data_IF_623520565052
#
_entry.id   IF_623520565052
#
_cell.length_a   1.000
_cell.length_b   1.000
_cell.length_c   1.000
_cell.angle_alpha   90.00
_cell.angle_beta   90.00
_cell.angle_gamma   90.00
#
_symmetry.space_group_name_H-M   'P 1'
#
loop_
_entity.id
_entity.type
_entity.pdbx_description
1 polymer ?
#
# COMPACT_ATOMS: atom_id res chain seq x y z
N UNK A 1 1.64 7.30 -32.86
CA UNK A 1 0.45 7.80 -31.56
C UNK A 1 0.45 8.92 -31.47
N UNK A 2 -0.16 9.54 -31.16
CA UNK A 2 -0.04 11.09 -30.64
C UNK A 2 1.29 10.69 -29.59
N UNK A 3 2.23 12.19 -29.76
CA UNK A 3 2.96 12.43 -28.10
C UNK A 3 2.26 12.44 -27.02
N UNK A 4 2.70 11.85 -25.80
CA UNK A 4 2.08 11.83 -24.75
C UNK A 4 2.49 13.33 -24.02
N UNK A 5 1.46 14.14 -23.86
CA UNK A 5 1.16 15.21 -22.88
C UNK A 5 1.19 15.33 -21.86
N UNK A 6 1.29 14.17 -20.73
CA UNK A 6 1.50 14.24 -19.40
C UNK A 6 2.95 13.35 -19.04
N UNK A 7 3.56 14.19 -18.16
CA UNK A 7 4.77 13.68 -18.11
C UNK A 7 5.43 13.37 -16.48
N UNK A 8 5.85 13.01 -15.78
CA UNK A 8 5.92 12.93 -14.72
C UNK A 8 7.73 13.51 -13.98
N UNK A 9 7.63 13.93 -12.46
CA UNK A 9 8.61 14.52 -12.03
C UNK A 9 8.69 13.47 -10.46
N UNK A 10 9.95 12.50 -10.68
CA UNK A 10 10.16 12.07 -9.56
C UNK A 10 10.37 12.40 -8.40
N UNK A 11 10.36 12.68 -7.23
CA UNK A 11 11.38 13.58 -6.48
C UNK A 11 11.79 12.63 -5.32
N UNK A 12 12.98 12.38 -4.80
CA UNK A 12 13.80 11.46 -3.45
C UNK A 12 14.63 12.56 -3.55
N UNK A 13 14.72 11.80 -1.68
CA UNK A 13 16.28 12.67 -0.88
C UNK A 13 17.59 11.68 -1.61
N UNK A 14 17.34 10.88 -2.56
CA UNK A 14 18.17 10.14 -3.49
C UNK A 14 18.24 10.45 -5.03
N UNK A 15 19.02 10.68 -5.38
CA UNK A 15 19.05 10.86 -7.08
C UNK A 15 19.60 9.79 -7.31
N UNK A 16 20.25 8.43 -7.04
CA UNK A 16 19.98 7.57 -7.07
C UNK A 16 18.77 6.74 -7.82
N UNK A 17 17.74 6.92 -6.58
CA UNK A 17 16.72 6.28 -6.40
C UNK A 17 16.15 7.23 -7.40
N UNK A 18 15.74 8.28 -7.36
CA UNK A 18 15.33 9.17 -8.71
C UNK A 18 15.48 8.55 -9.87
N UNK A 19 16.71 8.55 -10.25
CA UNK A 19 17.25 8.11 -11.45
C UNK A 19 16.76 6.72 -11.78
N UNK A 20 16.98 5.83 -11.01
CA UNK A 20 17.06 4.12 -11.09
C UNK A 20 15.39 4.52 -10.99
N UNK A 21 14.22 4.41 -10.78
CA UNK A 21 13.14 4.60 -11.11
C UNK A 21 12.58 5.59 -12.34
N UNK A 22 13.36 6.63 -12.91
CA UNK A 22 13.06 7.23 -13.64
C UNK A 22 13.58 5.94 -15.03
N UNK A 23 14.17 5.76 -14.95
CA UNK A 23 15.19 4.19 -16.03
C UNK A 23 14.06 3.34 -16.24
N UNK A 24 13.04 2.85 -15.07
CA UNK A 24 12.70 1.48 -14.48
C UNK A 24 11.55 2.11 -15.21
N UNK A 25 10.76 2.70 -14.72
CA UNK A 25 9.05 3.49 -15.89
C UNK A 25 9.68 3.79 -16.82
N UNK A 26 10.45 3.78 -17.25
CA UNK A 26 10.84 4.60 -19.15
C UNK A 26 10.92 3.06 -19.22
N UNK A 27 11.30 2.18 -19.07
CA UNK A 27 11.21 0.64 -19.68
C UNK A 27 9.63 0.19 -19.89
N UNK A 28 8.36 0.82 -19.42
CA UNK A 28 7.20 0.65 -19.71
C UNK A 28 6.69 2.05 -20.41
N UNK A 29 7.32 2.72 -20.47
CA UNK A 29 6.26 4.32 -21.13
C UNK A 29 7.82 5.17 -21.83
N UNK A 30 7.83 4.33 -22.76
CA UNK A 30 8.98 4.85 -23.62
C UNK A 30 8.64 6.00 -24.82
N UNK A 31 7.40 6.29 -24.57
CA UNK A 31 7.49 8.14 -24.92
C UNK A 31 6.98 8.94 -24.28
N UNK A 32 7.04 8.29 -22.98
CA UNK A 32 6.65 9.63 -21.85
C UNK A 32 7.78 10.09 -21.39
N UNK A 33 8.03 11.24 -21.02
CA UNK A 33 9.53 11.95 -20.47
C UNK A 33 9.25 11.90 -18.86
N UNK A 34 10.39 11.60 -18.23
CA UNK A 34 10.60 11.10 -17.01
C UNK A 34 11.26 11.60 -16.58
N UNK A 35 11.03 12.90 -15.36
CA UNK A 35 12.00 13.80 -15.04
C UNK A 35 12.49 13.35 -13.34
N UNK A 36 14.23 12.79 -13.30
CA UNK A 36 14.23 12.91 -11.63
C UNK A 36 14.74 13.98 -10.94
N UNK A 37 14.12 14.53 -10.26
CA UNK A 37 14.96 15.43 -9.20
C UNK A 37 15.10 15.03 -7.55
N UNK A 38 16.32 14.61 -7.64
CA UNK A 38 16.90 13.58 -6.60
C UNK A 38 17.95 13.92 -5.88
N UNK A 39 18.24 13.98 -4.25
CA UNK A 39 19.29 14.96 -3.70
C UNK A 39 19.52 16.36 -3.79
N UNK A 40 20.22 16.86 -3.04
CA UNK A 40 20.98 17.72 -3.02
C UNK A 40 22.00 17.77 -4.50
N UNK A 41 22.01 19.19 -4.70
CA UNK A 41 23.26 20.03 -5.98
C UNK A 41 24.58 19.35 -5.30
N UNK A 42 24.72 19.07 -4.52
CA UNK A 42 26.15 18.76 -3.80
C UNK A 42 26.49 17.32 -4.16
N UNK A 43 25.18 16.18 -4.59
CA UNK A 43 25.41 14.97 -4.42
C UNK A 43 24.98 13.98 -3.26
N UNK A 44 24.55 14.83 -2.09
CA UNK A 44 24.00 14.76 -0.72
C UNK A 44 22.78 14.05 -0.74
N UNK A 45 22.93 13.13 0.15
CA UNK A 45 20.87 12.90 0.83
C UNK A 45 20.01 14.30 0.95
N UNK A 46 18.89 14.46 0.50
CA UNK A 46 18.21 15.40 0.91
C UNK A 46 17.64 15.60 -0.26
N UNK A 47 16.52 16.84 -0.06
CA UNK A 47 15.64 17.65 -1.49
C UNK A 47 15.83 18.76 -1.60
N UNK A 48 15.95 18.89 -2.68
CA UNK A 48 16.69 20.55 -3.20
C UNK A 48 14.84 21.81 -3.72
N UNK A 49 14.87 22.74 -3.48
CA UNK A 49 13.91 23.23 -4.12
C UNK A 49 14.28 23.46 -5.21
N UNK A 50 15.40 24.03 -5.47
CA UNK A 50 15.72 24.54 -6.91
C UNK A 50 15.66 23.75 -8.00
N UNK A 51 15.98 22.03 -7.39
CA UNK A 51 16.21 21.03 -8.40
C UNK A 51 14.32 20.72 -8.73
N UNK A 52 13.81 20.98 -7.74
CA UNK A 52 12.30 20.47 -7.97
C UNK A 52 11.95 21.31 -8.74
N UNK A 53 11.92 22.61 -8.59
CA UNK A 53 11.38 24.18 -9.32
C UNK A 53 11.59 23.99 -10.97
N UNK A 54 13.39 23.63 -10.61
CA UNK A 54 13.58 24.02 -12.33
C UNK A 54 13.44 22.53 -12.68
N UNK A 55 13.02 21.15 -12.49
CA UNK A 55 12.78 20.07 -13.49
C UNK A 55 10.85 20.25 -13.78
N UNK A 56 10.32 21.16 -12.77
CA UNK A 56 8.32 21.26 -12.95
C UNK A 56 8.14 22.29 -14.22
N UNK A 57 9.17 23.77 -14.27
CA UNK A 57 8.84 24.55 -14.92
C UNK A 57 9.62 24.09 -16.61
N UNK A 58 10.70 23.45 -16.40
CA UNK A 58 11.41 23.14 -17.56
C UNK A 58 10.23 22.18 -18.47
N UNK A 59 9.24 21.59 -17.80
CA UNK A 59 8.62 20.58 -18.46
C UNK A 59 7.18 21.36 -18.51
N UNK A 60 6.72 22.21 -17.94
CA UNK A 60 5.63 23.14 -18.21
C UNK A 60 6.00 24.28 -19.49
N UNK A 61 7.09 24.65 -19.29
CA UNK A 61 7.61 25.81 -20.58
C UNK A 61 7.42 25.47 -21.92
N UNK A 62 7.25 23.82 -21.75
CA UNK A 62 7.59 22.66 -22.97
C UNK A 62 5.98 22.85 -23.08
N UNK A 63 4.76 23.12 -22.53
CA UNK A 63 3.21 22.86 -22.65
C UNK A 63 2.87 21.67 -22.66
N UNK A 64 3.47 21.14 -21.20
CA UNK A 64 3.69 19.75 -21.04
C UNK A 64 2.54 19.83 -19.82
N UNK A 65 1.96 18.99 -19.30
CA UNK A 65 0.97 18.92 -18.15
C UNK A 65 2.23 17.38 -17.22
N UNK A 66 2.19 17.74 -15.90
CA UNK A 66 3.64 17.16 -15.17
C UNK A 66 2.34 16.68 -13.70
N UNK A 67 2.49 15.17 -13.28
CA UNK A 67 2.50 14.66 -12.27
C UNK A 67 3.87 14.28 -11.39
N UNK A 68 3.82 14.71 -10.10
CA UNK A 68 5.02 15.05 -9.27
C UNK A 68 4.64 13.71 -8.19
N UNK A 69 5.98 13.16 -8.05
CA UNK A 69 5.37 12.11 -7.15
C UNK A 69 6.91 12.06 -6.22
N UNK A 70 6.49 11.50 -4.95
CA UNK A 70 7.60 12.05 -3.93
C UNK A 70 7.99 10.49 -3.05
N UNK A 71 9.14 10.26 -2.34
CA UNK A 71 9.36 9.17 -1.62
C UNK A 71 9.19 9.22 -0.73
N UNK A 72 9.48 10.30 0.66
CA UNK A 72 9.09 10.76 1.54
C UNK A 72 8.72 12.04 2.33
N UNK A 73 7.88 12.19 3.34
CA UNK A 73 6.81 13.78 3.70
C UNK A 73 7.53 14.80 3.72
N UNK A 74 9.08 14.45 4.01
CA UNK A 74 9.95 16.13 3.59
C UNK A 74 9.90 16.71 2.20
N UNK A 75 9.92 15.38 1.61
CA UNK A 75 10.25 15.66 0.61
C UNK A 75 8.62 16.43 -0.35
N UNK A 76 7.89 15.97 0.22
CA UNK A 76 6.44 16.40 -0.37
C UNK A 76 5.88 17.43 -0.04
N UNK A 77 6.61 18.02 1.15
CA UNK A 77 6.58 19.59 1.89
C UNK A 77 7.28 20.35 0.89
N UNK A 78 8.31 19.84 0.55
CA UNK A 78 8.74 21.02 -0.50
C UNK A 78 8.38 21.09 -1.73
N UNK A 79 7.95 20.02 -2.04
CA UNK A 79 7.05 20.15 -3.60
C UNK A 79 5.74 21.07 -2.95
N UNK A 80 5.34 20.92 -2.27
CA UNK A 80 4.01 21.98 -1.93
C UNK A 80 4.51 23.17 -1.96
N UNK A 81 5.57 23.66 -0.85
CA UNK A 81 5.82 24.74 -1.17
C UNK A 81 6.47 25.42 -2.95
N UNK A 82 6.65 24.05 -3.66
CA UNK A 82 6.71 24.90 -5.48
C UNK A 82 5.80 24.85 -5.87
N UNK A 83 4.50 24.55 -5.72
CA UNK A 83 3.41 24.30 -6.46
C UNK A 83 2.32 25.16 -5.63
N UNK A 84 2.79 25.96 -4.50
CA UNK A 84 1.96 27.41 -3.95
C UNK A 84 2.50 28.72 -4.99
N UNK A 85 3.54 28.17 -5.73
CA UNK A 85 3.22 29.89 -6.55
C UNK A 85 2.67 29.13 -8.47
N UNK A 86 2.22 28.26 -8.54
CA UNK A 86 1.99 27.18 -10.13
C UNK A 86 0.41 26.63 -9.61
N UNK A 87 -0.48 27.68 -9.44
CA UNK A 87 -2.19 27.11 -9.00
C UNK A 87 -2.65 27.37 -10.29
N UNK A 88 -1.96 27.87 -11.26
CA UNK A 88 -2.93 28.07 -12.45
C UNK A 88 -2.00 27.01 -13.84
N UNK A 89 -1.10 26.31 -13.46
CA UNK A 89 -0.31 25.50 -14.69
C UNK A 89 -0.89 24.34 -14.41
N UNK A 90 -0.99 22.95 -14.89
CA UNK A 90 -1.16 22.16 -15.32
C UNK A 90 -0.63 20.73 -14.88
N UNK A 91 -0.14 21.29 -13.54
CA UNK A 91 0.46 20.17 -12.60
C UNK A 91 -0.05 19.27 -11.24
N UNK A 92 0.51 18.36 -11.31
CA UNK A 92 -0.53 17.78 -9.76
C UNK A 92 0.58 16.96 -8.89
N UNK A 93 0.50 17.21 -7.72
CA UNK A 93 1.19 16.57 -6.79
C UNK A 93 0.22 15.37 -6.35
N UNK A 94 0.90 14.01 -6.46
CA UNK A 94 -0.07 12.69 -5.78
C UNK A 94 0.77 11.76 -4.63
N UNK A 95 0.38 12.08 -3.62
CA UNK A 95 0.45 11.38 -2.41
C UNK A 95 0.41 9.94 -2.30
N UNK A 96 1.31 9.13 -2.99
CA UNK A 96 1.36 7.55 -3.02
C UNK A 96 2.56 6.87 -2.88
N UNK A 97 2.60 5.92 -3.10
CA UNK A 97 3.85 4.73 -3.04
C UNK A 97 4.20 4.72 -3.85
N UNK A 98 5.73 5.77 -3.93
CA UNK A 98 6.65 6.33 -5.53
C UNK A 98 6.71 5.07 -6.13
N UNK A 99 7.43 3.66 -6.23
CA UNK A 99 7.56 3.13 -6.97
C UNK A 99 6.56 2.57 -7.84
N UNK A 100 5.42 2.17 -7.31
CA UNK A 100 4.60 1.84 -7.70
C UNK A 100 3.65 2.79 -8.50
N UNK A 101 2.95 3.96 -8.06
CA UNK A 101 2.55 5.13 -8.60
C UNK A 101 3.32 5.61 -9.79
N UNK A 102 4.81 5.61 -9.88
CA UNK A 102 5.30 5.83 -10.84
C UNK A 102 5.34 4.88 -11.92
N UNK A 103 4.82 4.20 -12.09
CA UNK A 103 4.78 2.58 -13.39
C UNK A 103 3.44 2.65 -13.59
N UNK A 104 2.18 3.64 -12.74
CA UNK A 104 1.02 3.01 -13.02
C UNK A 104 0.70 4.39 -13.85
N UNK A 105 1.18 5.62 -13.27
CA UNK A 105 0.87 7.00 -14.29
C UNK A 105 2.31 7.17 -15.40
N UNK A 106 3.22 6.62 -15.40
CA UNK A 106 3.99 5.85 -16.56
C UNK A 106 3.04 5.44 -17.67
N UNK A 107 3.01 4.57 -17.36
CA UNK A 107 1.77 3.30 -18.15
C UNK A 107 0.64 4.18 -18.52
N UNK A 108 0.16 4.70 -17.59
CA UNK A 108 -1.51 5.87 -18.11
C UNK A 108 -0.98 7.14 -18.89
N UNK A 109 -0.18 7.76 -18.79
CA UNK A 109 0.48 8.49 -19.59
C UNK A 109 1.10 7.93 -21.05
N UNK A 110 1.59 6.31 -21.45
CA UNK A 110 1.81 6.02 -22.45
C UNK A 110 0.88 5.55 -23.30
N UNK A 111 -0.38 5.46 -22.48
CA UNK A 111 -1.32 5.21 -23.27
C UNK A 111 -2.25 6.60 -23.94
N UNK A 112 -1.91 7.47 -23.31
CA UNK A 112 -2.56 9.40 -24.01
C UNK A 112 -3.41 9.48 -23.09
N UNK A 113 -3.27 8.84 -21.69
CA UNK A 113 -4.50 9.38 -20.66
C UNK A 113 -4.00 10.99 -20.53
N UNK A 114 -5.01 11.72 -19.99
CA UNK A 114 -4.93 13.49 -19.83
C UNK A 114 -4.52 13.26 -17.99
N UNK A 115 -4.47 14.24 -17.77
CA UNK A 115 -3.63 14.98 -16.21
C UNK A 115 -4.31 13.95 -15.31
N UNK A 116 -5.73 14.13 -15.13
CA UNK A 116 -6.10 13.59 -14.35
C UNK A 116 -6.49 12.03 -13.66
N UNK A 117 -6.89 11.61 -15.35
CA UNK A 117 -6.76 10.23 -15.29
C UNK A 117 -5.34 9.50 -15.53
N UNK A 118 -4.21 10.39 -15.39
CA UNK A 118 -2.90 10.27 -14.85
C UNK A 118 -2.50 10.26 -13.35
N UNK A 119 -2.94 11.02 -12.76
CA UNK A 119 -3.36 11.58 -11.23
C UNK A 119 -3.66 10.38 -10.80
N UNK A 120 -5.12 9.85 -11.54
CA UNK A 120 -6.11 9.02 -10.36
C UNK A 120 -5.09 7.61 -10.36
N UNK A 121 -4.74 7.23 -11.69
CA UNK A 121 -3.95 6.00 -12.13
C UNK A 121 -3.09 5.69 -11.20
N UNK A 122 -1.92 6.35 -10.85
CA UNK A 122 -0.77 6.59 -9.36
C UNK A 122 -1.75 6.83 -8.08
N UNK A 123 -2.56 7.52 -7.94
CA UNK A 123 -3.24 7.58 -6.46
C UNK A 123 -3.73 5.84 -6.32
N UNK A 124 -4.15 5.26 -7.05
CA UNK A 124 -5.05 4.05 -7.62
C UNK A 124 -4.03 2.64 -6.95
N UNK A 125 -2.28 3.19 -7.12
CA UNK A 125 -1.30 1.89 -7.47
C UNK A 125 -1.53 0.79 -6.45
N UNK A 126 -1.42 1.41 -5.24
CA UNK A 126 -1.37 0.93 -3.84
C UNK A 126 -2.70 -0.41 -3.74
N UNK A 127 -3.86 0.47 -4.50
CA UNK A 127 -5.11 -0.63 -4.06
C UNK A 127 -5.48 -1.67 -5.26
N UNK A 128 -4.10 -1.53 -6.13
CA UNK A 128 -4.00 -2.92 -7.09
C UNK A 128 -3.10 -3.47 -6.76
N UNK A 129 -2.59 -3.35 -5.66
CA UNK A 129 -1.44 -4.26 -5.16
C UNK A 129 -1.83 -4.75 -4.00
N UNK A 130 -3.07 -4.24 -2.94
CA UNK A 130 -3.65 -4.41 -1.89
C UNK A 130 -4.83 -5.33 -2.41
N UNK A 131 -5.17 -5.18 -3.65
CA UNK A 131 -6.34 -5.92 -4.26
C UNK A 131 -5.44 -7.15 -4.30
N UNK A 132 -4.51 -7.18 -5.73
CA UNK A 132 -3.68 -8.48 -5.52
C UNK A 132 -3.61 -9.49 -4.71
N UNK A 133 -2.71 -8.58 -3.19
CA UNK A 133 -2.28 -9.52 -2.26
C UNK A 133 -4.14 -9.94 -2.15
N UNK A 134 -4.97 -9.22 -1.26
CA UNK A 134 -5.90 -10.14 -1.05
C UNK A 134 -6.54 -11.19 -2.02
N UNK A 135 -6.45 -10.58 -3.28
CA UNK A 135 -6.43 -12.29 -4.76
C UNK A 135 -5.73 -13.13 -4.16
N UNK A 136 -4.52 -12.97 -3.93
CA UNK A 136 -3.45 -14.21 -3.45
C UNK A 136 -3.64 -14.84 -2.66
N UNK A 137 -3.95 -14.14 -1.78
CA UNK A 137 -5.06 -14.92 -0.57
C UNK A 137 -6.42 -14.95 -0.52
N UNK A 138 -6.72 -14.83 -1.12
CA UNK A 138 -8.02 -14.97 -1.51
C UNK A 138 -8.52 -16.18 -2.87
N UNK A 139 -7.16 -15.88 -3.26
CA UNK A 139 -7.13 -16.74 -4.52
C UNK A 139 -6.96 -18.39 -5.20
N UNK A 140 -6.60 -19.15 -4.00
CA UNK A 140 -6.79 -20.68 -3.51
C UNK A 140 -7.91 -21.03 -2.31
N UNK A 141 -8.59 -20.01 -1.55
CA UNK A 141 -9.16 -21.11 -0.76
C UNK A 141 -10.97 -21.17 -0.89
N UNK A 142 -11.50 -20.73 -2.23
CA UNK A 142 -12.55 -21.08 -2.54
C UNK A 142 -12.67 -22.33 -3.05
N UNK A 143 -12.11 -23.55 -2.85
CA UNK A 143 -12.66 -24.45 -3.11
C UNK A 143 -12.40 -25.17 -1.52
N UNK A 144 -11.36 -24.95 -0.97
CA UNK A 144 -11.54 -26.01 0.72
C UNK A 144 -10.82 -25.16 1.35
N UNK A 145 -11.80 -23.93 1.78
CA UNK A 145 -11.88 -22.67 2.95
C UNK A 145 -12.93 -23.39 3.92
N UNK A 146 -12.50 -23.93 5.36
CA UNK A 146 -13.14 -23.97 6.51
C UNK A 146 -13.62 -23.20 7.35
N UNK A 147 -14.34 -22.33 7.73
CA UNK A 147 -14.39 -20.88 8.98
C UNK A 147 -15.37 -21.52 9.56
N UNK A 148 -15.55 -21.12 10.84
CA UNK A 148 -16.10 -21.67 11.84
C UNK A 148 -15.80 -20.13 12.95
N UNK A 149 -17.86 -19.43 13.05
CA UNK A 149 -17.85 -18.29 14.28
C UNK A 149 -18.07 -18.62 15.46
N UNK A 150 -17.45 -17.93 16.79
CA UNK A 150 -17.83 -17.74 18.37
C UNK A 150 -17.42 -16.68 18.53
N UNK A 151 -18.28 -16.85 20.00
CA UNK A 151 -17.93 -15.92 20.58
C UNK A 151 -17.70 -15.70 21.76
N UNK A 152 -17.09 -14.41 21.70
CA UNK A 152 -15.56 -14.70 22.72
C UNK A 152 -16.20 -14.45 24.39
N UNK A 153 -15.61 -15.31 24.94
CA UNK A 153 -16.48 -15.45 26.82
C UNK A 153 -15.10 -15.14 27.33
N UNK A 154 -14.17 -14.53 27.06
CA UNK A 154 -13.10 -13.99 27.94
C UNK A 154 -13.83 -12.81 28.54
N UNK A 155 -13.61 -12.15 29.35
CA UNK A 155 -14.30 -11.09 30.48
C UNK A 155 -13.53 -9.84 29.81
N UNK A 156 -12.09 -10.19 29.34
CA UNK A 156 -11.23 -8.41 28.73
C UNK A 156 -11.20 -8.53 27.36
N UNK A 157 -11.92 -9.83 26.71
CA UNK A 157 -11.82 -10.05 25.57
C UNK A 157 -10.51 -10.46 24.68
N UNK A 158 -10.39 -10.34 23.53
CA UNK A 158 -8.82 -11.13 22.87
C UNK A 158 -8.09 -10.21 23.03
N UNK A 159 -7.41 -9.88 24.34
CA UNK A 159 -6.48 -9.43 25.10
C UNK A 159 -4.99 -10.06 25.05
N UNK A 160 -4.04 -9.72 25.59
CA UNK A 160 -2.83 -10.29 25.35
C UNK A 160 -3.07 -11.72 25.59
N UNK A 161 -2.58 -12.08 26.66
CA UNK A 161 -3.60 -13.88 26.92
C UNK A 161 -4.14 -14.76 26.29
N UNK A 162 -4.91 -14.39 25.81
CA UNK A 162 -5.88 -15.20 25.05
C UNK A 162 -5.41 -14.96 23.38
N UNK A 163 -4.73 -14.01 23.24
CA UNK A 163 -4.51 -13.53 21.85
C UNK A 163 -2.78 -14.57 21.87
N UNK A 164 -2.03 -14.92 22.73
CA UNK A 164 -0.64 -15.59 22.83
C UNK A 164 -1.30 -17.35 22.33
N UNK A 165 -2.41 -17.25 23.33
CA UNK A 165 -2.72 -19.41 23.34
C UNK A 165 -2.98 -19.21 21.81
N UNK A 166 -4.28 -18.52 21.40
CA UNK A 166 -4.39 -18.69 19.97
C UNK A 166 -3.48 -18.83 18.96
N UNK A 167 -2.35 -17.68 18.87
CA UNK A 167 -1.22 -17.84 18.48
C UNK A 167 -0.57 -19.21 18.86
N UNK A 168 -0.37 -19.64 19.91
CA UNK A 168 0.72 -20.82 19.76
C UNK A 168 -0.47 -21.96 19.46
N UNK A 169 -1.77 -22.10 19.07
CA UNK A 169 -2.47 -23.05 18.60
C UNK A 169 -2.59 -23.37 17.13
N UNK A 170 -2.32 -21.30 16.57
CA UNK A 170 -2.23 -21.64 15.38
C UNK A 170 -0.84 -21.82 14.50
N UNK A 171 0.10 -22.00 15.43
CA UNK A 171 1.66 -22.28 15.00
C UNK A 171 1.38 -23.37 14.61
N UNK A 172 0.74 -24.38 15.30
CA UNK A 172 0.36 -25.67 14.79
C UNK A 172 -0.30 -26.38 13.39
N UNK A 173 -0.91 -25.06 12.61
CA UNK A 173 -1.19 -25.39 11.47
C UNK A 173 -0.46 -25.77 10.24
N UNK A 174 -0.72 -26.69 9.57
CA UNK A 174 -0.16 -26.84 7.99
C UNK A 174 -0.17 -25.34 6.93
N UNK A 175 -1.46 -24.03 6.83
CA UNK A 175 -1.13 -23.51 5.89
C UNK A 175 -1.95 -22.45 6.91
N UNK A 176 -2.24 -21.26 6.45
CA UNK A 176 -2.35 -20.15 7.33
C UNK A 176 -3.17 -19.95 8.05
N UNK A 177 -4.03 -19.55 9.36
CA UNK A 177 -5.14 -19.79 9.82
C UNK A 177 -5.47 -17.79 10.24
N UNK A 178 -6.88 -17.31 9.85
CA UNK A 178 -6.91 -15.98 10.43
C UNK A 178 -8.55 -16.53 10.97
N UNK A 179 -8.15 -15.10 12.46
CA UNK A 179 -9.27 -14.43 12.94
C UNK A 179 -10.09 -12.93 12.33
N UNK A 180 -11.24 -13.05 12.28
CA UNK A 180 -11.51 -11.89 11.06
C UNK A 180 -13.12 -11.30 11.82
N UNK A 181 -12.83 -10.05 12.52
CA UNK A 181 -13.88 -9.47 13.23
C UNK A 181 -14.06 -8.14 12.79
N UNK A 182 -15.31 -7.77 12.24
CA UNK A 182 -16.10 -6.39 12.29
C UNK A 182 -15.31 -5.76 10.69
N UNK A 183 -15.25 -6.91 9.70
CA UNK A 183 -14.11 -7.02 8.28
C UNK A 183 -12.79 -6.38 8.67
N UNK A 184 -12.52 -6.59 9.88
CA UNK A 184 -10.80 -6.55 9.92
C UNK A 184 -10.32 -7.80 10.02
N UNK A 185 -9.08 -8.36 9.21
CA UNK A 185 -9.03 -9.81 9.63
C UNK A 185 -7.29 -9.82 9.94
N UNK A 186 -6.87 -10.61 11.19
CA UNK A 186 -5.48 -10.93 11.75
C UNK A 186 -4.86 -12.18 11.33
N UNK A 187 -3.91 -12.55 11.15
CA UNK A 187 -3.20 -13.43 11.12
C UNK A 187 -3.11 -14.33 12.57
N UNK A 188 -3.99 -15.31 12.49
CA UNK A 188 -4.27 -16.04 14.01
C UNK A 188 -2.63 -16.05 14.54
N UNK A 189 -1.44 -16.74 14.07
CA UNK A 189 -0.24 -16.73 14.71
C UNK A 189 0.31 -15.37 15.44
N UNK A 190 -0.39 -14.17 14.66
CA UNK A 190 0.35 -12.85 15.52
C UNK A 190 -0.39 -12.45 16.80
N UNK A 191 -0.22 -12.70 18.09
CA UNK A 191 -0.73 -12.25 19.27
C UNK A 191 -1.24 -10.51 18.89
N UNK A 192 0.02 -9.99 18.40
CA UNK A 192 0.07 -8.53 18.33
C UNK A 192 -1.07 -7.97 17.34
N UNK A 193 -1.44 -8.89 16.34
CA UNK A 193 -2.59 -8.56 15.13
C UNK A 193 -3.92 -9.18 15.84
N UNK A 194 -3.75 -9.72 16.89
CA UNK A 194 -4.98 -10.21 17.01
C UNK A 194 -5.58 -9.48 18.35
N UNK A 195 -4.78 -8.84 19.25
CA UNK A 195 -5.05 -7.91 19.86
C UNK A 195 -5.54 -6.92 19.09
N UNK A 196 -4.91 -6.11 17.81
CA UNK A 196 -5.54 -4.76 17.39
C UNK A 196 -6.94 -5.17 16.74
N UNK A 197 -7.20 -6.44 16.30
CA UNK A 197 -8.77 -6.65 15.90
C UNK A 197 -9.96 -6.01 17.42
N UNK A 198 -9.59 -6.11 19.07
CA UNK A 198 -10.20 -5.17 19.78
C UNK A 198 -11.58 -6.09 19.95
N UNK A 199 -11.61 -7.23 19.59
CA UNK A 199 -12.39 -7.85 19.86
C UNK A 199 -12.91 -8.21 21.59
N UNK A 200 -14.14 -8.05 22.02
CA UNK A 200 -14.75 -7.38 23.54
C UNK A 200 -15.58 -8.63 23.69
N UNK A 201 -15.69 -9.07 24.99
CA UNK A 201 -16.29 -10.28 25.54
C UNK A 201 -18.04 -9.90 24.73
N UNK A 202 -18.22 -11.20 24.04
CA UNK A 202 -19.66 -11.22 24.09
C UNK A 202 -20.04 -10.86 22.23
N UNK A 203 -18.57 -9.92 22.11
CA UNK A 203 -18.28 -10.28 20.06
C UNK A 203 -18.10 -12.05 19.80
N UNK A 204 -18.66 -11.60 18.23
CA UNK A 204 -18.35 -13.08 17.50
C UNK A 204 -17.20 -12.70 16.45
N UNK A 205 -16.77 -13.55 16.82
CA UNK A 205 -15.03 -13.65 15.42
C UNK A 205 -15.36 -14.78 14.83
N UNK A 206 -14.62 -14.99 13.70
CA UNK A 206 -14.54 -15.82 12.94
C UNK A 206 -13.22 -16.14 12.26
N UNK A 207 -13.14 -17.68 12.43
CA UNK A 207 -11.69 -17.97 12.00
C UNK A 207 -11.96 -18.86 10.78
N UNK A 208 -10.93 -18.66 9.88
CA UNK A 208 -10.60 -18.65 8.83
C UNK A 208 -9.41 -19.66 8.48
N UNK A 209 -9.62 -21.13 7.67
CA UNK A 209 -8.63 -21.54 7.20
C UNK A 209 -8.68 -22.45 6.33
N UNK A 210 -8.09 -23.48 5.72
CA UNK A 210 -7.69 -24.24 5.43
C UNK A 210 -8.99 -25.81 5.51
N UNK A 211 -9.84 -26.68 4.87
CA UNK A 211 -10.11 -27.72 5.24
C UNK A 211 -8.97 -29.03 5.96
N UNK A 212 -7.79 -28.63 5.69
CA UNK A 212 -6.51 -29.43 6.51
C UNK A 212 -6.35 -29.26 7.41
N UNK A 213 -6.75 -28.13 7.93
CA UNK A 213 -6.24 -27.49 9.60
C UNK A 213 -7.68 -27.19 9.92
N UNK A 214 -8.90 -28.03 9.53
CA UNK A 214 -10.44 -27.65 10.26
C UNK A 214 -9.93 -28.48 11.78
N UNK A 215 -9.36 -28.91 12.47
CA UNK A 215 -8.88 -29.61 13.56
C UNK A 215 -8.77 -28.25 14.43
N UNK A 216 -8.14 -27.42 13.85
CA UNK A 216 -7.12 -26.70 14.27
C UNK A 216 -8.26 -25.73 14.49
N UNK A 217 -8.90 -25.51 13.67
CA UNK A 217 -9.99 -24.13 13.71
C UNK A 217 -11.01 -24.43 14.80
N UNK A 218 -11.43 -26.08 14.44
CA UNK A 218 -12.19 -25.91 15.88
C UNK A 218 -11.78 -25.93 17.49
N UNK A 219 -10.39 -26.32 17.54
CA UNK A 219 -9.62 -25.98 18.82
C UNK A 219 -9.97 -24.41 19.04
N UNK A 220 -8.88 -24.01 18.12
CA UNK A 220 -9.19 -22.58 18.71
C UNK A 220 -10.34 -21.92 19.01
N UNK A 221 -11.46 -22.07 17.91
CA UNK A 221 -13.12 -21.53 18.38
C UNK A 221 -13.28 -22.54 19.58
N UNK A 222 -13.48 -23.42 20.02
CA UNK A 222 -13.83 -23.99 21.25
C UNK A 222 -13.22 -23.08 22.32
N UNK A 223 -11.47 -23.00 22.41
CA UNK A 223 -10.93 -22.34 23.63
C UNK A 223 -11.44 -20.88 23.59
N UNK A 224 -11.75 -20.24 22.65
CA UNK A 224 -12.40 -18.78 22.49
C UNK A 224 -13.58 -18.83 23.11
N UNK A 225 -14.65 -20.13 22.74
CA UNK A 225 -15.67 -20.39 23.57
C UNK A 225 -16.11 -20.38 24.66
N UNK A 226 -14.82 -21.32 25.33
CA UNK A 226 -14.58 -21.65 26.59
C UNK A 226 -14.36 -20.90 27.67
N UNK A 227 -13.02 -19.75 27.14
CA UNK A 227 -12.30 -18.80 27.57
C UNK A 227 -10.99 -19.02 28.12
N UNK A 228 -10.14 -18.28 27.05
CA UNK A 228 -8.63 -18.61 27.77
C UNK A 228 -7.83 -18.42 28.67
N UNK A 229 -8.55 -17.70 29.65
CA UNK A 229 -8.27 -16.80 30.38
C UNK A 229 -8.20 -17.85 32.19
N UNK A 230 -8.89 -19.00 31.70
CA UNK A 230 -9.01 -20.03 32.63
C UNK A 230 -7.77 -20.66 33.07
#
# INVERSE_FOLDING_TARGET
>A
MAEPKVVLVLVSHSAKLAEGLAELAGQMATDVRIAAAGGLESGEIGTSYDLIETAINDLLGEGLAVVVLTDLGSATMTVESVLEFLDDEPVKFVDAPLVEAAIAAATAAQQGDDLDAVAVAAERAIEVFVQKQAKENSGDAAADSYERSVTVADASGLHARPAAKIAEMAAEAEEDLFIAFDGEKADADSAMMLMSLGAAQGDTVTIIGNSVDKPIVDKIADAIADGLDN
#
